data_IF_993778654436
#
_entry.id   IF_993778654436
#
_cell.length_a   1.000
_cell.length_b   1.000
_cell.length_c   1.000
_cell.angle_alpha   90.00
_cell.angle_beta   90.00
_cell.angle_gamma   90.00
#
_symmetry.space_group_name_H-M   'P 1'
#
loop_
_entity.id
_entity.type
_entity.pdbx_description
1 polymer ?
#
# COMPACT_ATOMS: atom_id res chain seq x y z
N UNK A 1 -31.22 -2.12 5.57
CA UNK A 1 -30.67 -0.49 5.80
C UNK A 1 -31.42 0.36 6.59
N UNK A 2 -30.60 1.23 7.20
CA UNK A 2 -31.47 1.90 8.43
C UNK A 2 -31.93 3.22 8.00
N UNK A 3 -32.44 4.00 8.34
CA UNK A 3 -32.82 5.59 7.56
C UNK A 3 -32.31 6.29 7.22
N UNK A 4 -30.49 6.64 8.22
CA UNK A 4 -29.42 6.79 8.43
C UNK A 4 -28.74 6.49 7.14
N UNK A 5 -28.22 4.99 6.76
CA UNK A 5 -27.27 4.61 6.23
C UNK A 5 -28.17 4.94 4.48
N UNK A 6 -29.33 4.99 4.54
CA UNK A 6 -30.58 5.07 3.34
C UNK A 6 -29.91 6.35 2.97
N UNK A 7 -29.87 7.42 3.65
CA UNK A 7 -29.58 9.00 3.69
C UNK A 7 -28.44 9.09 3.05
N UNK A 8 -27.02 8.54 3.59
CA UNK A 8 -25.75 8.31 3.81
C UNK A 8 -25.63 8.17 1.81
N UNK A 9 -25.97 6.89 1.94
CA UNK A 9 -25.86 5.90 0.80
C UNK A 9 -26.81 7.07 -0.66
N UNK A 10 -27.45 7.66 -0.36
CA UNK A 10 -28.51 8.43 -1.23
C UNK A 10 -27.69 9.77 -1.48
N UNK A 11 -27.19 10.32 -0.35
CA UNK A 11 -26.14 11.40 -0.72
C UNK A 11 -24.83 11.30 -1.52
N UNK A 12 -24.26 10.26 -1.31
CA UNK A 12 -23.16 9.56 -2.39
C UNK A 12 -23.34 9.60 -4.06
N UNK A 13 -24.86 8.79 -3.96
CA UNK A 13 -25.51 8.21 -5.12
C UNK A 13 -25.48 9.82 -6.03
N UNK A 14 -25.92 10.33 -5.71
CA UNK A 14 -25.75 12.28 -6.70
C UNK A 14 -24.57 12.87 -6.96
N UNK A 15 -23.35 12.20 -6.59
CA UNK A 15 -21.99 12.70 -6.55
C UNK A 15 -21.11 12.24 -7.71
N UNK A 16 -21.38 11.31 -8.18
CA UNK A 16 -20.42 10.18 -9.53
C UNK A 16 -19.37 11.68 -10.26
N UNK A 17 -20.21 12.61 -10.85
CA UNK A 17 -19.02 13.76 -11.21
C UNK A 17 -18.24 14.56 -10.62
N UNK A 18 -18.82 14.73 -9.00
CA UNK A 18 -17.77 15.55 -8.06
C UNK A 18 -16.77 14.70 -7.94
N UNK A 19 -16.82 13.41 -7.63
CA UNK A 19 -16.02 12.17 -7.57
C UNK A 19 -14.84 11.87 -8.27
N UNK A 20 -15.71 12.19 -9.85
CA UNK A 20 -14.97 12.31 -10.86
C UNK A 20 -13.95 13.63 -11.11
N UNK A 21 -14.59 14.42 -10.76
CA UNK A 21 -13.65 15.87 -10.54
C UNK A 21 -12.51 15.84 -9.98
N UNK A 22 -12.74 15.55 -8.81
CA UNK A 22 -11.47 15.50 -7.35
C UNK A 22 -10.40 13.99 -8.23
N UNK A 23 -11.05 13.29 -8.72
CA UNK A 23 -10.30 12.24 -8.76
C UNK A 23 -9.38 13.19 -10.66
N UNK A 24 -9.64 13.74 -11.14
CA UNK A 24 -9.26 14.42 -12.51
C UNK A 24 -8.53 15.21 -11.82
N UNK A 25 -8.35 16.26 -10.58
CA UNK A 25 -7.39 17.34 -10.05
C UNK A 25 -6.67 16.05 -9.51
N UNK A 26 -6.85 15.15 -8.81
CA UNK A 26 -5.54 14.15 -8.10
C UNK A 26 -4.62 13.68 -9.13
N UNK A 27 -5.16 13.10 -10.30
CA UNK A 27 -4.46 12.50 -11.29
C UNK A 27 -3.39 13.50 -12.11
N UNK A 28 -3.93 14.36 -12.69
CA UNK A 28 -3.40 15.40 -13.11
C UNK A 28 -2.14 16.39 -12.19
N UNK A 29 -2.44 16.02 -10.54
CA UNK A 29 -1.17 16.20 -10.01
C UNK A 29 -0.13 14.97 -10.07
N UNK A 30 0.45 15.78 -10.56
CA UNK A 30 2.45 15.07 -9.91
C UNK A 30 2.48 14.53 -8.60
N UNK A 31 2.35 12.86 -8.57
CA UNK A 31 3.02 12.69 -6.84
C UNK A 31 3.77 11.30 -6.81
N UNK A 32 4.84 11.49 -7.85
CA UNK A 32 5.82 10.47 -8.17
C UNK A 32 6.47 10.11 -6.58
N UNK A 33 6.97 9.21 -5.82
CA UNK A 33 7.53 8.99 -4.47
C UNK A 33 8.58 9.76 -4.07
N UNK A 34 9.36 10.30 -5.27
CA UNK A 34 10.60 11.14 -4.88
C UNK A 34 10.48 12.34 -4.88
N UNK A 35 9.13 12.97 -5.59
CA UNK A 35 8.91 14.45 -5.61
C UNK A 35 7.92 14.88 -4.80
N UNK A 36 8.64 14.94 -3.58
CA UNK A 36 7.97 15.79 -2.43
C UNK A 36 7.39 17.10 -2.76
N UNK A 37 7.00 18.09 -3.83
CA UNK A 37 6.67 19.25 -3.72
C UNK A 37 5.37 18.56 -4.76
N UNK A 38 5.79 17.72 -5.27
CA UNK A 38 4.00 17.03 -6.43
C UNK A 38 3.69 16.63 -5.39
N UNK A 39 3.82 15.15 -4.37
CA UNK A 39 3.06 14.66 -3.48
C UNK A 39 1.91 15.67 -2.14
N UNK A 40 2.85 16.96 -2.20
CA UNK A 40 2.77 17.97 -1.17
C UNK A 40 1.15 18.63 -1.99
N UNK A 41 1.40 18.79 -3.35
CA UNK A 41 0.61 19.56 -3.92
C UNK A 41 -1.29 18.77 -4.00
N UNK A 42 -0.72 16.95 -4.57
CA UNK A 42 -1.85 16.47 -4.31
C UNK A 42 -2.62 16.20 -2.56
N UNK A 43 -1.48 15.89 -1.46
CA UNK A 43 -1.93 16.15 -0.91
C UNK A 43 -2.97 17.58 0.00
N UNK A 44 -2.40 18.80 -0.56
CA UNK A 44 -3.43 19.74 -0.16
C UNK A 44 -4.56 19.95 -1.09
N UNK A 45 -4.44 18.93 -2.51
CA UNK A 45 -5.93 19.18 -2.99
C UNK A 45 -6.90 18.56 -1.87
N UNK A 46 -6.52 17.07 -1.58
CA UNK A 46 -7.15 16.18 -0.36
C UNK A 46 -7.38 17.58 0.99
N UNK A 47 -6.67 18.12 1.20
CA UNK A 47 -6.46 18.91 2.79
C UNK A 47 -7.93 19.97 2.40
N UNK A 48 -7.66 20.70 1.13
CA UNK A 48 -9.03 21.36 0.78
C UNK A 48 -10.10 21.07 0.45
N UNK A 49 -10.08 19.88 0.09
CA UNK A 49 -11.32 19.56 0.15
C UNK A 49 -12.21 19.00 1.55
N UNK A 50 -11.15 18.22 2.48
CA UNK A 50 -12.02 18.16 3.95
C UNK A 50 -11.87 19.46 4.63
N UNK A 51 -11.46 20.30 4.64
CA UNK A 51 -11.50 21.45 5.23
C UNK A 51 -13.05 21.95 4.88
N UNK A 52 -12.91 22.45 3.58
CA UNK A 52 -14.41 22.15 2.72
C UNK A 52 -15.65 21.61 3.12
N UNK A 53 -15.54 20.33 3.66
CA UNK A 53 -16.79 19.40 4.05
C UNK A 53 -16.49 19.38 5.88
N UNK A 54 -16.35 20.34 6.20
CA UNK A 54 -15.95 20.69 8.01
C UNK A 54 -15.20 19.54 9.01
N UNK A 55 -13.96 18.91 8.17
CA UNK A 55 -13.28 18.42 9.01
C UNK A 55 -11.79 18.94 9.14
N UNK A 56 -11.66 18.62 10.95
CA UNK A 56 -10.29 19.23 11.17
C UNK A 56 -9.17 18.82 10.37
N UNK A 57 -8.51 19.54 9.75
CA UNK A 57 -7.22 18.96 9.21
C UNK A 57 -5.94 19.00 9.61
N UNK A 58 -4.95 18.22 9.55
CA UNK A 58 -3.61 18.60 10.39
C UNK A 58 -2.87 17.59 9.39
N UNK A 59 -1.44 18.65 8.67
CA UNK A 59 -0.04 18.33 8.03
C UNK A 59 0.37 17.92 9.32
N UNK A 60 1.22 16.76 8.89
CA UNK A 60 2.43 16.43 9.55
C UNK A 60 3.40 16.41 8.67
N UNK A 61 4.17 17.04 9.20
CA UNK A 61 5.62 17.35 8.16
C UNK A 61 6.45 16.38 7.97
N UNK A 62 7.11 16.64 6.86
CA UNK A 62 8.28 15.39 6.55
C UNK A 62 9.28 16.12 5.76
N UNK A 63 10.65 16.23 6.25
CA UNK A 63 11.83 17.17 5.81
C UNK A 63 11.69 16.44 4.31
N UNK A 64 11.69 14.82 3.70
CA UNK A 64 12.31 14.12 2.75
C UNK A 64 11.43 13.57 1.58
N UNK A 65 10.68 13.05 2.36
CA UNK A 65 9.27 12.63 1.28
C UNK A 65 7.74 13.52 1.58
N UNK A 66 6.87 13.40 1.13
CA UNK A 66 5.55 14.48 0.57
C UNK A 66 4.93 14.07 2.67
N UNK A 67 3.96 15.08 2.82
CA UNK A 67 3.61 15.22 4.20
C UNK A 67 2.69 14.39 4.72
N UNK A 68 2.53 13.75 5.45
CA UNK A 68 1.01 13.10 5.43
C UNK A 68 -0.09 14.02 5.56
N UNK A 69 -1.48 14.12 5.68
CA UNK A 69 -2.63 14.59 5.82
C UNK A 69 -3.41 13.88 6.75
N UNK A 70 -3.47 14.44 7.67
CA UNK A 70 -4.70 13.51 8.74
C UNK A 70 -5.81 14.24 8.95
N UNK A 71 -7.05 13.97 8.27
CA UNK A 71 -8.35 14.67 8.59
C UNK A 71 -9.22 13.84 9.58
N UNK A 72 -9.90 14.79 10.57
CA UNK A 72 -11.16 13.98 11.60
C UNK A 72 -12.46 14.40 10.89
N UNK A 73 -12.60 13.51 11.68
CA UNK A 73 -14.63 13.83 11.87
C UNK A 73 -15.03 13.76 13.70
N UNK A 74 -14.63 14.62 14.41
CA UNK A 74 -14.89 14.02 15.79
C UNK A 74 -16.52 13.46 16.16
N UNK A 75 -16.85 12.90 16.68
CA UNK A 75 -18.38 12.35 17.17
C UNK A 75 -18.10 12.75 18.97
N UNK A 76 -18.37 13.76 19.64
CA UNK A 76 -18.24 14.08 20.89
C UNK A 76 -19.33 13.29 22.01
N UNK A 77 -20.36 12.23 21.31
CA UNK A 77 -21.21 11.84 21.69
C UNK A 77 -21.05 10.57 21.71
N UNK A 78 -19.78 9.97 21.22
CA UNK A 78 -20.10 8.48 21.31
C UNK A 78 -19.47 8.02 22.25
N UNK A 79 -19.77 6.61 22.50
CA UNK A 79 -19.51 5.91 23.94
C UNK A 79 -17.89 5.82 24.18
N UNK A 80 -17.58 4.77 22.78
CA UNK A 80 -16.05 4.82 22.63
C UNK A 80 -15.12 5.62 21.50
N UNK A 81 -14.38 6.48 21.91
CA UNK A 81 -13.78 7.60 21.42
C UNK A 81 -13.03 7.19 20.12
N UNK A 82 -12.19 6.00 20.03
CA UNK A 82 -11.68 5.00 19.21
C UNK A 82 -11.84 5.91 17.86
N UNK A 83 -11.65 6.15 16.87
CA UNK A 83 -12.11 6.10 15.42
C UNK A 83 -12.05 5.08 14.48
N UNK A 84 -12.68 5.24 13.66
CA UNK A 84 -12.40 4.22 12.43
C UNK A 84 -11.57 4.87 11.63
N UNK A 85 -10.70 4.29 11.26
CA UNK A 85 -9.47 4.56 10.12
C UNK A 85 -9.87 4.23 9.19
N UNK A 86 -9.55 5.03 8.08
CA UNK A 86 -9.71 5.63 7.14
C UNK A 86 -8.19 5.87 6.25
N UNK A 87 -7.66 4.57 5.97
CA UNK A 87 -6.33 4.83 5.09
C UNK A 87 -6.07 5.31 3.34
N UNK A 88 -5.11 5.34 3.08
CA UNK A 88 -4.40 5.40 2.01
C UNK A 88 -3.24 6.21 1.69
N UNK A 89 -2.83 5.69 0.37
CA UNK A 89 -1.67 6.52 0.39
C UNK A 89 -1.79 7.66 -1.68
N UNK A 90 -0.83 8.56 -1.60
CA UNK A 90 -1.19 9.72 -2.45
C UNK A 90 -0.30 9.18 -3.24
N UNK A 91 1.00 8.67 -3.51
CA UNK A 91 2.30 8.72 -4.10
C UNK A 91 1.92 7.82 -5.19
N UNK A 92 2.20 7.67 -6.05
CA UNK A 92 3.01 6.80 -7.19
C UNK A 92 4.23 6.44 -7.60
N UNK A 93 4.68 5.37 -8.27
CA UNK A 93 5.74 4.83 -8.92
C UNK A 93 6.45 6.25 -9.88
N UNK A 94 5.24 6.45 -10.63
CA UNK A 94 5.56 7.69 -11.93
C UNK A 94 6.43 8.69 -11.52
N UNK A 95 7.49 8.79 -12.52
CA UNK A 95 8.29 9.76 -12.62
C UNK A 95 7.38 11.22 -12.55
N UNK A 96 8.22 12.48 -12.15
CA UNK A 96 7.46 13.60 -12.06
C UNK A 96 7.76 14.18 -13.74
N UNK A 97 6.26 14.58 -14.34
CA UNK A 97 5.86 15.08 -15.81
C UNK A 97 4.73 13.78 -16.10
N UNK A 98 4.71 13.10 -15.60
CA UNK A 98 3.29 11.76 -15.74
C UNK A 98 2.80 12.05 -16.78
N UNK A 99 2.19 13.23 -15.46
CA UNK A 99 0.46 13.52 -16.16
C UNK A 99 -0.06 14.40 -16.98
N UNK A 100 1.34 15.22 -17.37
CA UNK A 100 1.65 15.68 -18.83
C UNK A 100 1.91 15.22 -19.70
N UNK A 101 2.21 13.89 -19.75
CA UNK A 101 1.88 12.90 -20.57
C UNK A 101 1.38 11.82 -20.95
N UNK A 102 0.67 11.83 -19.81
CA UNK A 102 -0.77 10.90 -19.65
C UNK A 102 -1.82 11.53 -18.80
N UNK A 103 -2.49 13.00 -19.38
CA UNK A 103 -3.20 13.02 -18.24
C UNK A 103 -4.84 12.46 -17.85
N UNK A 104 -5.22 12.82 -17.20
CA UNK A 104 -6.76 12.08 -16.73
C UNK A 104 -7.74 11.94 -17.72
N UNK A 105 -7.84 10.90 -18.37
CA UNK A 105 -8.76 10.36 -19.37
C UNK A 105 -10.30 9.59 -19.17
N UNK A 106 -11.07 9.54 -20.29
CA UNK A 106 -11.93 8.11 -19.74
C UNK A 106 -12.50 7.99 -21.41
N UNK A 107 -12.30 6.65 -21.56
CA UNK A 107 -12.25 6.12 -22.45
C UNK A 107 -13.53 4.53 -22.49
N UNK A 108 -14.58 4.72 -23.19
CA UNK A 108 -14.87 3.33 -23.22
C UNK A 108 -15.25 2.93 -21.29
N UNK A 109 -15.81 4.00 -20.44
CA UNK A 109 -16.21 3.28 -19.51
C UNK A 109 -15.33 3.50 -18.38
N UNK A 110 -13.70 3.74 -18.90
CA UNK A 110 -12.82 2.81 -17.73
C UNK A 110 -12.03 5.20 -17.90
N UNK A 111 -11.60 5.13 -16.60
CA UNK A 111 -10.45 6.24 -16.71
C UNK A 111 -9.03 5.44 -16.57
N UNK A 112 -8.11 6.83 -17.13
CA UNK A 112 -6.94 6.35 -17.25
C UNK A 112 -6.07 7.88 -16.62
N UNK A 113 -4.94 7.15 -16.64
CA UNK A 113 -3.93 8.44 -15.94
C UNK A 113 -2.98 7.82 -14.82
N UNK A 114 -2.03 8.31 -14.22
CA UNK A 114 -1.37 7.95 -13.38
C UNK A 114 -1.38 8.04 -11.63
N UNK A 115 -1.80 6.70 -11.44
CA UNK A 115 -2.46 6.46 -9.60
C UNK A 115 -3.84 6.59 -9.71
N UNK A 116 -4.65 6.17 -11.04
CA UNK A 116 -5.76 6.68 -10.94
C UNK A 116 -6.74 5.49 -10.39
N UNK A 117 -6.08 4.32 -10.41
CA UNK A 117 -6.48 2.82 -9.32
C UNK A 117 -5.76 3.06 -8.24
N UNK A 118 -4.33 3.14 -8.05
CA UNK A 118 -3.49 2.90 -7.41
C UNK A 118 -2.61 4.12 -6.92
N UNK A 119 -3.36 5.05 -5.65
CA UNK A 119 -4.65 4.05 -5.21
C UNK A 119 -5.33 5.99 -5.04
N UNK A 120 -5.61 6.78 -6.01
CA UNK A 120 -6.24 7.78 -6.13
C UNK A 120 -7.94 8.13 -5.86
N UNK A 121 -8.08 6.98 -6.57
CA UNK A 121 -9.63 6.59 -6.88
C UNK A 121 -10.20 6.30 -5.34
N UNK A 122 -9.19 5.29 -4.55
CA UNK A 122 -9.99 4.68 -3.15
C UNK A 122 -9.74 6.37 -2.46
N UNK A 123 -8.73 7.63 -2.39
CA UNK A 123 -8.28 8.08 -1.44
C UNK A 123 -10.04 9.30 -2.08
N UNK A 124 -10.35 9.40 -2.97
CA UNK A 124 -11.51 9.85 -3.21
C UNK A 124 -12.54 9.88 -2.87
N UNK A 125 -12.87 8.60 -2.80
CA UNK A 125 -14.59 7.67 -2.05
C UNK A 125 -13.83 7.70 -0.69
N UNK A 126 -12.71 7.53 0.41
CA UNK A 126 -12.79 7.96 1.20
C UNK A 126 -13.38 9.55 1.43
N UNK A 127 -13.03 10.50 0.76
CA UNK A 127 -12.75 11.71 1.09
C UNK A 127 -14.51 12.23 0.85
N UNK A 128 -14.97 11.45 0.09
CA UNK A 128 -16.51 11.42 -0.24
C UNK A 128 -17.45 10.91 0.80
N UNK A 129 -16.66 10.01 1.29
CA UNK A 129 -17.65 9.19 2.57
C UNK A 129 -17.20 9.70 3.87
N UNK A 130 -16.15 10.73 4.01
CA UNK A 130 -16.33 11.72 5.33
C UNK A 130 -16.77 12.81 5.00
N UNK A 131 -17.38 13.58 3.82
CA UNK A 131 -17.98 14.29 3.84
C UNK A 131 -19.45 14.14 3.83
N UNK A 132 -20.11 13.00 3.09
CA UNK A 132 -21.12 12.13 3.33
C UNK A 132 -21.78 12.31 5.18
N UNK A 133 -20.27 11.90 5.83
CA UNK A 133 -20.83 11.79 7.28
C UNK A 133 -21.02 13.23 7.88
N UNK A 134 -20.27 14.16 7.69
CA UNK A 134 -19.94 15.63 8.18
C UNK A 134 -21.83 15.93 7.56
N UNK A 135 -22.32 16.18 6.29
CA UNK A 135 -23.67 16.62 6.24
C UNK A 135 -24.48 15.68 6.67
N UNK A 136 -24.45 14.18 6.26
CA UNK A 136 -25.65 13.61 6.89
C UNK A 136 -25.66 12.96 8.13
N UNK A 137 -24.55 13.02 8.58
CA UNK A 137 -24.37 12.34 10.61
C UNK A 137 -24.27 10.75 9.91
N UNK A 138 -25.08 10.04 11.50
CA UNK A 138 -25.49 8.60 11.00
C UNK A 138 -24.16 7.92 11.56
N UNK A 139 -23.23 8.57 11.61
CA UNK A 139 -21.88 7.51 12.22
C UNK A 139 -21.50 7.66 13.60
N UNK A 140 -21.79 6.31 14.29
CA UNK A 140 -21.52 6.40 16.02
C UNK A 140 -20.29 6.44 16.37
N UNK A 141 -19.07 6.53 15.94
CA UNK A 141 -18.04 6.49 16.31
C UNK A 141 -17.38 8.39 15.76
N UNK A 142 -16.12 8.35 15.91
CA UNK A 142 -15.15 8.95 15.39
C UNK A 142 -14.63 8.76 13.79
N UNK A 143 -13.91 9.43 13.51
CA UNK A 143 -13.54 9.11 12.00
C UNK A 143 -12.33 9.72 11.86
N UNK A 144 -11.51 8.98 11.34
CA UNK A 144 -10.06 9.76 11.09
C UNK A 144 -9.67 9.07 9.67
N UNK A 145 -9.31 10.03 8.72
CA UNK A 145 -8.54 9.64 7.71
C UNK A 145 -6.84 9.80 7.93
N UNK A 146 -6.36 9.20 7.05
CA UNK A 146 -4.84 9.51 7.00
C UNK A 146 -4.35 8.94 5.63
N UNK A 147 -4.08 9.58 5.04
CA UNK A 147 -3.55 9.70 3.62
C UNK A 147 -1.71 9.76 3.35
N UNK A 148 -0.94 8.91 3.43
CA UNK A 148 0.08 8.77 3.39
C UNK A 148 1.53 9.36 2.07
N UNK A 149 1.99 9.33 1.65
CA UNK A 149 2.77 9.97 0.53
C UNK A 149 4.18 9.08 0.46
N UNK A 150 4.68 8.07 0.66
CA UNK A 150 5.51 7.26 0.33
C UNK A 150 5.49 5.88 0.80
N UNK A 151 4.43 5.14 0.30
CA UNK A 151 3.77 3.92 0.29
C UNK A 151 4.27 3.02 -0.54
N UNK A 152 4.58 3.91 -1.96
CA UNK A 152 5.00 2.83 -3.01
C UNK A 152 6.82 2.64 -2.90
N UNK A 153 7.45 3.34 -1.98
CA UNK A 153 8.84 2.96 -1.55
C UNK A 153 8.73 2.35 -0.23
N UNK A 154 7.77 1.79 -0.10
CA UNK A 154 8.10 0.73 1.36
C UNK A 154 8.10 1.82 2.73
N UNK A 155 7.01 2.83 2.45
CA UNK A 155 7.06 3.92 3.79
C UNK A 155 7.46 4.44 4.59
N UNK A 156 8.46 4.83 4.13
CA UNK A 156 10.13 5.00 5.52
C UNK A 156 9.66 6.19 5.90
N UNK A 157 8.95 6.79 5.52
CA UNK A 157 8.65 7.98 6.69
C UNK A 157 6.91 8.05 7.66
N UNK A 158 6.15 7.15 6.33
CA UNK A 158 4.59 7.32 6.66
C UNK A 158 4.17 5.77 8.12
N UNK A 159 5.40 5.03 8.46
CA UNK A 159 5.02 3.99 8.95
C UNK A 159 4.57 4.15 10.19
N UNK A 160 5.45 5.40 11.18
CA UNK A 160 5.48 5.69 12.24
C UNK A 160 4.17 6.40 12.59
N UNK A 161 3.70 6.85 11.68
CA UNK A 161 2.27 7.93 11.64
C UNK A 161 1.26 7.16 11.65
N UNK A 162 1.38 6.04 10.73
CA UNK A 162 -0.39 4.78 10.30
C UNK A 162 0.34 4.13 11.53
N UNK A 163 1.17 3.74 12.09
CA UNK A 163 1.15 2.44 13.59
C UNK A 163 0.55 3.59 14.63
N UNK A 164 0.85 4.72 15.06
CA UNK A 164 0.09 5.58 15.71
C UNK A 164 -1.31 5.69 15.87
N UNK A 165 -1.95 6.04 14.45
CA UNK A 165 -2.97 6.55 14.20
C UNK A 165 -4.05 4.96 14.52
N UNK A 166 -3.29 3.72 13.69
CA UNK A 166 -3.71 2.26 14.40
C UNK A 166 -4.05 1.43 15.47
N UNK A 167 -3.19 2.39 16.32
CA UNK A 167 -3.14 1.74 17.82
C UNK A 167 -4.31 2.51 18.53
N UNK A 168 -4.75 3.99 17.98
CA UNK A 168 -5.65 4.71 18.56
C UNK A 168 -7.03 4.43 17.66
N UNK A 169 -6.90 3.54 16.54
CA UNK A 169 -8.21 3.38 16.03
C UNK A 169 -8.88 2.06 16.47
N UNK A 170 -10.41 1.87 16.22
CA UNK A 170 -11.52 0.42 16.63
C UNK A 170 -10.66 -0.69 15.26
N UNK A 171 -10.91 0.42 13.81
CA UNK A 171 -10.86 -1.08 12.74
C UNK A 171 -10.44 0.18 12.17
N UNK A 172 -9.46 -0.48 10.83
CA UNK A 172 -9.20 0.00 9.77
C UNK A 172 -9.98 -0.29 8.52
N UNK A 173 -9.94 0.84 7.12
CA UNK A 173 -10.21 0.43 5.80
C UNK A 173 -8.96 0.93 5.08
N UNK A 174 -8.53 0.06 4.43
CA UNK A 174 -7.33 0.74 2.91
C UNK A 174 -8.04 0.55 1.81
N UNK A 175 -8.18 1.79 1.64
CA UNK A 175 -9.05 1.54 0.12
C UNK A 175 -8.11 1.64 -1.40
N UNK A 176 -6.83 0.53 -1.53
CA UNK A 176 -6.55 0.24 -2.37
C UNK A 176 -7.52 -0.34 -3.30
N UNK A 177 -6.83 -0.44 -4.22
CA UNK A 177 -8.13 -0.84 -5.34
C UNK A 177 -8.73 -2.19 -5.23
N UNK A 178 -9.87 -2.25 -5.69
CA UNK A 178 -10.42 -3.65 -5.59
C UNK A 178 -10.22 -4.13 -6.66
N UNK A 179 -9.98 -5.73 -7.49
CA UNK A 179 -9.83 -6.89 -8.05
C UNK A 179 -11.49 -6.99 -8.83
N UNK A 180 -11.42 -7.45 -9.68
CA UNK A 180 -12.18 -8.37 -10.88
C UNK A 180 -11.44 -9.59 -11.00
N UNK A 181 -12.08 -10.94 -10.77
CA UNK A 181 -11.38 -12.20 -11.19
C UNK A 181 -11.51 -12.07 -13.06
N UNK A 182 -10.54 -12.76 -13.51
CA UNK A 182 -9.64 -12.44 -14.88
C UNK A 182 -10.78 -12.59 -15.76
N UNK A 183 -11.18 -11.64 -16.69
CA UNK A 183 -12.09 -11.83 -17.76
C UNK A 183 -13.68 -11.57 -17.46
N UNK A 184 -13.74 -11.37 -16.49
CA UNK A 184 -15.15 -10.26 -16.08
C UNK A 184 -15.10 -8.84 -15.95
N UNK A 185 -16.08 -8.08 -15.59
CA UNK A 185 -16.00 -6.59 -15.98
C UNK A 185 -17.47 -6.16 -14.84
N UNK A 186 -17.38 -4.98 -14.22
CA UNK A 186 -17.85 -4.48 -13.35
C UNK A 186 -19.40 -4.48 -13.10
N UNK A 187 -19.67 -3.69 -14.95
CA UNK A 187 -21.06 -3.14 -15.13
C UNK A 187 -21.61 -4.65 -15.51
N UNK A 188 -21.17 -5.54 -15.67
CA UNK A 188 -21.39 -6.81 -16.06
C UNK A 188 -22.16 -8.05 -15.17
N UNK A 189 -20.88 -7.87 -14.06
CA UNK A 189 -20.86 -9.26 -12.93
C UNK A 189 -21.12 -9.07 -12.02
N UNK A 190 -21.01 -7.69 -11.83
CA UNK A 190 -21.13 -6.82 -10.22
C UNK A 190 -20.43 -7.88 -9.11
N UNK A 191 -19.39 -8.05 -9.61
CA UNK A 191 -18.53 -9.00 -8.68
C UNK A 191 -17.01 -7.84 -8.35
N UNK A 192 -16.72 -8.43 -6.95
CA UNK A 192 -15.13 -7.57 -7.12
C UNK A 192 -14.21 -8.59 -5.61
N UNK A 193 -13.45 -8.63 -5.45
CA UNK A 193 -12.50 -9.29 -4.43
C UNK A 193 -11.77 -8.15 -3.76
N UNK A 194 -11.92 -8.48 -2.24
CA UNK A 194 -11.15 -7.21 -1.10
C UNK A 194 -10.06 -8.08 -0.79
N UNK A 195 -9.06 -7.87 -0.28
CA UNK A 195 -7.70 -8.10 0.63
C UNK A 195 -7.82 -8.61 1.81
N UNK A 196 -8.44 -9.57 2.59
CA UNK A 196 -8.09 -10.18 3.55
C UNK A 196 -6.45 -10.37 4.51
N UNK A 197 -6.12 -10.66 3.62
CA UNK A 197 -4.61 -10.89 3.69
C UNK A 197 -3.71 -10.94 2.80
N UNK A 198 -1.98 -10.25 3.10
CA UNK A 198 -1.40 -9.94 2.45
C UNK A 198 -0.18 -10.77 2.55
N UNK A 199 0.71 -10.89 1.75
CA UNK A 199 2.26 -11.19 2.29
C UNK A 199 3.06 -9.75 2.73
N UNK A 200 3.86 -9.99 3.51
CA UNK A 200 5.07 -9.12 4.01
C UNK A 200 5.67 -9.18 3.01
N UNK A 201 7.00 -7.77 3.05
CA UNK A 201 8.18 -8.09 2.05
C UNK A 201 9.44 -7.14 2.28
N UNK A 202 10.19 -7.79 2.71
CA UNK A 202 11.54 -7.26 2.90
C UNK A 202 12.68 -6.69 1.91
N UNK A 203 12.96 -5.76 1.71
CA UNK A 203 13.79 -5.48 0.60
C UNK A 203 15.20 -4.79 1.09
N UNK A 204 16.39 -5.91 0.85
CA UNK A 204 17.84 -5.53 1.46
C UNK A 204 18.25 -5.55 0.30
N UNK A 205 19.79 -5.09 0.64
CA UNK A 205 21.11 -4.53 -0.49
C UNK A 205 21.98 -5.43 0.79
N UNK A 206 22.52 -6.26 -0.39
CA UNK A 206 24.15 -6.81 0.57
C UNK A 206 25.08 -6.30 -0.24
N UNK A 207 26.37 -5.79 0.50
CA UNK A 207 27.85 -5.25 -0.25
C UNK A 207 28.84 -6.28 0.79
N UNK A 208 29.28 -6.73 -0.71
CA UNK A 208 30.92 -7.48 -0.89
C UNK A 208 31.87 -7.11 -0.84
N UNK A 209 32.79 -6.97 0.19
CA UNK A 209 34.25 -6.48 -0.01
C UNK A 209 35.37 -7.35 0.21
N UNK A 210 35.87 -6.93 -1.06
CA UNK A 210 37.28 -8.38 -1.50
C UNK A 210 38.71 -7.44 -1.11
N UNK A 211 39.55 -8.04 -2.14
CA UNK A 211 40.92 -7.61 -1.99
C UNK A 211 41.66 -8.11 -3.75
N UNK A 212 41.82 -6.23 -4.60
CA UNK A 212 42.04 -6.52 -5.64
C UNK A 212 43.40 -7.18 -6.16
N UNK A 213 43.75 -8.03 -7.17
CA UNK A 213 44.96 -8.22 -7.18
C UNK A 213 45.08 -8.66 -8.74
N UNK A 214 45.67 -8.25 -9.93
CA UNK A 214 46.37 -8.84 -11.17
C UNK A 214 46.15 -10.21 -10.93
N UNK A 215 45.19 -10.58 -12.13
CA UNK A 215 44.18 -11.89 -12.44
C UNK A 215 45.36 -13.37 -12.60
N UNK A 216 46.66 -12.87 -13.31
CA UNK A 216 47.31 -13.59 -13.89
C UNK A 216 48.43 -13.62 -13.15
N UNK A 217 48.84 -12.49 -12.51
CA UNK A 217 50.57 -12.64 -11.61
C UNK A 217 50.35 -12.58 -10.63
N UNK A 218 49.58 -12.37 -9.73
CA UNK A 218 49.17 -11.91 -8.57
C UNK A 218 48.09 -12.59 -7.34
N UNK A 219 47.23 -13.23 -8.17
CA UNK A 219 45.67 -14.13 -7.78
C UNK A 219 45.50 -14.19 -6.50
N UNK A 220 46.68 -15.07 -6.24
CA UNK A 220 47.16 -15.47 -4.95
C UNK A 220 46.62 -14.56 -3.61
N UNK A 221 47.08 -13.19 -3.90
CA UNK A 221 46.79 -12.17 -3.07
C UNK A 221 45.95 -11.56 -3.14
N UNK A 222 45.14 -11.89 -3.91
CA UNK A 222 43.31 -11.30 -4.24
C UNK A 222 42.40 -11.96 -3.74
N UNK A 223 41.25 -11.64 -3.20
CA UNK A 223 39.95 -11.89 -2.47
C UNK A 223 38.80 -12.00 -3.43
N UNK A 224 38.29 -12.25 -4.08
CA UNK A 224 37.09 -12.20 -4.66
C UNK A 224 35.69 -11.99 -4.13
N UNK A 225 35.19 -11.14 -4.24
CA UNK A 225 34.19 -10.42 -3.94
C UNK A 225 33.00 -10.83 -4.84
N UNK A 226 33.32 -10.80 -6.38
CA UNK A 226 31.78 -11.50 -6.75
C UNK A 226 32.20 -13.16 -6.83
N UNK A 227 33.20 -13.89 -6.11
CA UNK A 227 33.29 -15.22 -6.36
C UNK A 227 32.52 -15.29 -4.80
N UNK A 228 32.38 -14.75 -3.72
CA UNK A 228 32.03 -14.72 -2.42
C UNK A 228 30.25 -15.06 -2.75
N UNK A 229 30.21 -13.59 -3.11
CA UNK A 229 28.65 -13.48 -3.86
C UNK A 229 27.93 -14.51 -4.67
N UNK A 230 28.70 -15.22 -5.77
CA UNK A 230 28.09 -16.12 -6.56
C UNK A 230 28.16 -17.52 -5.79
N UNK A 231 28.79 -17.75 -4.62
CA UNK A 231 28.67 -18.93 -3.60
C UNK A 231 27.53 -18.90 -2.85
N UNK A 232 26.63 -17.33 -2.61
CA UNK A 232 26.01 -16.98 -1.74
C UNK A 232 24.61 -17.25 -2.62
N UNK A 233 24.22 -16.67 -3.96
CA UNK A 233 22.84 -16.94 -4.43
C UNK A 233 22.31 -17.99 -4.83
N UNK A 234 22.17 -19.62 -4.59
CA UNK A 234 22.20 -20.35 -4.77
C UNK A 234 21.43 -20.68 -3.39
N UNK A 235 22.16 -20.30 -2.40
CA UNK A 235 22.04 -20.44 -0.75
C UNK A 235 20.93 -19.45 -0.64
N UNK A 236 21.02 -18.13 -1.20
CA UNK A 236 19.58 -17.14 -0.93
C UNK A 236 18.43 -17.77 -1.54
N UNK A 237 18.33 -18.14 -2.87
CA UNK A 237 17.15 -18.67 -3.54
C UNK A 237 16.38 -19.69 -2.90
N UNK A 238 17.54 -20.51 -2.27
CA UNK A 238 17.25 -21.65 -1.89
C UNK A 238 16.29 -21.56 -0.17
N UNK A 239 16.24 -20.97 0.19
CA UNK A 239 15.22 -19.96 1.10
C UNK A 239 13.89 -20.06 0.65
N UNK A 240 13.33 -20.07 -0.28
CA UNK A 240 12.32 -20.12 -0.72
C UNK A 240 11.38 -21.89 -0.66
N UNK A 241 9.96 -21.14 -0.02
CA UNK A 241 9.55 -22.09 -0.03
C UNK A 241 7.85 -21.85 -0.66
N UNK A 242 7.55 -22.32 -1.69
CA UNK A 242 6.48 -21.90 -2.01
C UNK A 242 5.04 -22.48 -1.57
N UNK A 243 5.39 -23.64 -0.76
CA UNK A 243 3.91 -24.28 0.28
C UNK A 243 3.98 -23.28 1.67
N UNK A 244 4.83 -23.04 2.23
CA UNK A 244 5.03 -21.73 3.49
C UNK A 244 4.22 -20.34 2.82
N UNK A 245 4.46 -20.18 1.44
CA UNK A 245 4.18 -19.18 0.82
C UNK A 245 5.84 -18.11 0.96
N UNK A 246 6.52 -18.40 1.07
CA UNK A 246 8.17 -17.88 0.61
C UNK A 246 8.88 -17.33 -0.12
N UNK A 247 8.92 -16.78 -0.23
CA UNK A 247 10.00 -16.28 -1.95
C UNK A 247 11.38 -15.50 -2.08
N UNK A 248 11.90 -15.94 -1.77
CA UNK A 248 13.32 -15.06 -1.60
C UNK A 248 13.91 -15.15 -3.10
N UNK A 249 14.04 -13.47 -3.29
CA UNK A 249 14.69 -13.31 -4.87
C UNK A 249 15.80 -12.57 -4.79
N UNK A 250 16.89 -12.67 -5.33
CA UNK A 250 18.07 -12.18 -5.71
C UNK A 250 17.61 -11.74 -7.07
N UNK A 251 17.09 -10.13 -6.90
CA UNK A 251 16.63 -9.49 -8.44
C UNK A 251 17.62 -8.56 -9.18
N UNK A 252 18.83 -8.35 -8.44
CA UNK A 252 19.75 -7.29 -9.00
C UNK A 252 21.05 -7.48 -8.84
N UNK A 253 21.91 -7.82 -9.40
CA UNK A 253 23.38 -8.25 -8.79
C UNK A 253 24.72 -7.07 -9.81
N UNK A 254 25.77 -7.19 -9.41
CA UNK A 254 26.85 -5.99 -9.66
C UNK A 254 27.58 -6.34 -9.00
N UNK A 255 29.13 -5.83 -9.65
CA UNK A 255 30.68 -5.70 -9.26
C UNK A 255 31.50 -5.61 -10.19
N UNK A 256 32.62 -5.91 -9.31
CA UNK A 256 33.96 -5.94 -9.84
C UNK A 256 34.12 -4.61 -10.52
N UNK A 257 35.76 -4.50 -11.28
CA UNK A 257 36.31 -3.10 -12.15
C UNK A 257 36.89 -3.41 -13.38
N UNK A 258 37.76 -4.34 -13.21
CA UNK A 258 37.87 -4.89 -14.90
C UNK A 258 38.08 -6.08 -14.86
N UNK A 259 38.05 -7.33 -15.97
CA UNK A 259 38.06 -8.30 -16.39
C UNK A 259 39.40 -9.21 -15.94
N UNK A 260 40.63 -8.47 -15.78
CA UNK A 260 41.84 -9.11 -15.44
C UNK A 260 42.12 -8.36 -13.98
N UNK A 261 41.51 -8.13 -13.34
CA UNK A 261 41.32 -7.72 -11.53
C UNK A 261 40.56 -8.73 -10.82
N UNK A 262 40.89 -9.20 -9.88
CA UNK A 262 40.49 -9.83 -9.02
C UNK A 262 39.08 -9.00 -8.33
N UNK A 263 37.92 -9.45 -8.08
CA UNK A 263 37.03 -7.96 -7.86
C UNK A 263 37.12 -7.68 -6.14
N UNK A 264 37.26 -6.45 -5.80
CA UNK A 264 37.26 -5.89 -4.89
C UNK A 264 35.96 -6.10 -4.24
N UNK A 265 34.59 -5.90 -5.78
CA UNK A 265 33.33 -5.21 -4.80
C UNK A 265 32.48 -6.08 -5.31
N UNK A 266 31.39 -6.36 -4.87
CA UNK A 266 30.53 -6.74 -5.67
C UNK A 266 28.88 -6.64 -4.69
N UNK A 267 27.82 -6.70 -5.54
CA UNK A 267 26.71 -6.24 -4.75
C UNK A 267 25.58 -7.22 -4.86
N UNK A 268 24.67 -7.37 -4.08
CA UNK A 268 22.96 -8.02 -4.44
C UNK A 268 21.74 -6.90 -3.88
N UNK A 269 20.51 -6.96 -4.60
CA UNK A 269 19.82 -6.69 -4.06
C UNK A 269 18.30 -7.79 -4.22
N UNK A 270 18.29 -7.95 -3.19
CA UNK A 270 17.37 -9.10 -2.63
C UNK A 270 15.75 -8.66 -1.99
N UNK A 271 14.61 -9.35 -2.65
CA UNK A 271 13.45 -8.96 -2.36
C UNK A 271 12.70 -10.39 -1.72
N UNK A 272 12.60 -10.44 -0.22
CA UNK A 272 11.90 -11.41 1.06
C UNK A 272 10.74 -11.24 0.41
N UNK A 273 9.54 -12.01 0.48
CA UNK A 273 8.02 -12.25 0.71
C UNK A 273 7.89 -13.36 2.08
N UNK A 274 6.73 -12.94 2.67
CA UNK A 274 6.61 -13.71 3.84
C UNK A 274 4.97 -13.94 4.38
N UNK A 275 4.33 -14.75 4.83
CA UNK A 275 3.31 -14.76 5.57
C UNK A 275 2.87 -14.01 6.72
N UNK A 276 3.68 -14.65 7.33
CA UNK A 276 3.84 -14.23 9.01
C UNK A 276 5.02 -13.51 10.00
N UNK A 277 4.98 -12.67 10.85
CA UNK A 277 6.23 -11.88 11.18
C UNK A 277 6.85 -13.28 11.98
N UNK A 278 6.64 -13.79 12.64
CA UNK A 278 7.64 -15.31 13.24
C UNK A 278 8.54 -15.78 11.83
N UNK A 279 8.01 -15.80 10.53
CA UNK A 279 8.86 -16.33 9.12
C UNK A 279 9.55 -14.99 8.80
N UNK A 280 9.31 -13.72 9.05
CA UNK A 280 10.08 -12.88 8.64
C UNK A 280 11.36 -12.87 9.54
N UNK A 281 11.61 -13.00 10.72
CA UNK A 281 12.32 -12.87 11.84
C UNK A 281 13.43 -13.99 11.66
N UNK A 282 12.90 -15.10 11.81
CA UNK A 282 13.68 -16.47 10.74
C UNK A 282 14.38 -15.75 9.86
N UNK A 283 14.09 -15.59 8.52
CA UNK A 283 14.46 -15.28 7.47
C UNK A 283 15.74 -14.14 7.26
N UNK A 284 14.85 -13.60 7.82
CA UNK A 284 15.88 -12.22 8.07
C UNK A 284 17.47 -12.34 8.41
N UNK A 285 17.20 -13.40 9.45
CA UNK A 285 18.72 -13.84 10.45
C UNK A 285 18.90 -14.85 9.41
N UNK A 286 18.56 -16.07 8.80
CA UNK A 286 18.96 -16.47 7.72
C UNK A 286 19.82 -15.92 6.49
N UNK A 287 19.41 -15.07 5.94
CA UNK A 287 19.47 -14.03 5.39
C UNK A 287 20.89 -13.81 5.37
N UNK A 288 20.74 -13.06 6.43
CA UNK A 288 22.29 -12.17 7.30
C UNK A 288 23.43 -13.31 7.37
N UNK A 289 22.93 -14.60 7.90
CA UNK A 289 24.08 -15.33 8.26
C UNK A 289 24.52 -15.67 7.28
N UNK A 290 23.61 -16.31 5.86
CA UNK A 290 24.32 -16.84 4.51
C UNK A 290 25.50 -15.16 4.18
N UNK A 291 24.63 -14.11 3.84
CA UNK A 291 25.55 -12.52 3.53
C UNK A 291 26.87 -12.77 4.63
N UNK A 292 26.78 -12.71 5.80
CA UNK A 292 27.62 -11.98 6.51
C UNK A 292 28.81 -13.40 6.40
N UNK A 293 28.63 -14.54 6.07
CA UNK A 293 29.67 -15.70 6.68
C UNK A 293 30.36 -15.85 5.30
N UNK A 294 31.83 -15.30 5.33
CA UNK A 294 32.69 -15.57 4.18
C UNK A 294 32.70 -16.69 3.86
N UNK A 295 32.59 -17.22 2.34
CA UNK A 295 32.97 -17.92 1.76
C UNK A 295 34.54 -18.16 0.82
N UNK A 296 34.99 -16.95 0.61
CA UNK A 296 36.04 -16.35 0.09
C UNK A 296 36.87 -16.12 1.22
N UNK A 297 38.32 -16.62 1.21
CA UNK A 297 38.88 -15.68 2.32
C UNK A 297 39.12 -14.67 2.46
N UNK A 298 39.26 -13.32 3.14
CA UNK A 298 39.68 -12.39 2.60
C UNK A 298 38.80 -11.78 2.35
N UNK A 299 37.21 -12.24 2.27
CA UNK A 299 36.46 -10.88 1.77
C UNK A 299 35.58 -10.65 2.99
N UNK A 300 34.62 -9.83 2.91
CA UNK A 300 33.27 -9.01 3.99
C UNK A 300 32.36 -9.48 3.06
N UNK A 301 31.18 -9.68 3.91
CA UNK A 301 30.14 -8.60 3.57
C UNK A 301 29.08 -7.91 4.46
N UNK A 302 28.20 -7.07 4.00
CA UNK A 302 27.37 -6.21 5.26
C UNK A 302 26.07 -6.44 4.31
N UNK A 303 24.73 -6.68 5.50
CA UNK A 303 23.42 -6.15 5.16
C UNK A 303 22.58 -6.06 5.88
N UNK A 304 21.93 -4.65 4.59
CA UNK A 304 20.98 -3.55 5.05
C UNK A 304 19.78 -3.82 4.59
N UNK A 305 18.68 -3.27 5.36
CA UNK A 305 17.39 -3.59 5.27
C UNK A 305 17.02 -1.56 4.45
N UNK A 306 16.57 -2.01 3.18
CA UNK A 306 16.26 -0.33 2.18
C UNK A 306 14.64 -0.40 2.70
N UNK A 307 13.66 -1.17 2.68
CA UNK A 307 12.38 -0.77 3.35
C UNK A 307 11.66 -1.97 3.81
N UNK A 308 10.46 -1.81 4.55
CA UNK A 308 9.67 -3.35 4.44
C UNK A 308 8.41 -2.98 4.85
N UNK A 309 7.07 -3.88 4.36
CA UNK A 309 5.99 -3.78 4.70
C UNK A 309 5.88 -5.38 5.91
N UNK A 310 5.32 -4.49 6.91
CA UNK A 310 4.79 -6.09 7.52
C UNK A 310 3.42 -7.00 7.08
N UNK A 311 2.81 -8.23 7.30
CA UNK A 311 1.66 -8.82 6.34
C UNK A 311 0.44 -8.34 7.29
N UNK A 312 -0.15 -8.37 6.08
CA UNK A 312 -2.07 -8.11 6.92
C UNK A 312 -2.54 -9.72 6.91
N UNK A 313 -2.12 -9.79 8.27
CA UNK A 313 -2.40 -11.32 9.08
C UNK A 313 -4.00 -11.22 9.60
N UNK A 314 -5.01 -12.34 9.05
CA UNK A 314 -5.98 -12.35 9.28
C UNK A 314 -6.16 -12.65 11.22
N UNK A 315 -7.08 -12.08 11.40
CA UNK A 315 -8.24 -11.95 12.74
C UNK A 315 -9.14 -12.26 12.70
N UNK A 316 -9.54 -13.04 13.73
CA UNK A 316 -11.44 -13.11 14.09
C UNK A 316 -12.07 -11.61 13.69
N UNK A 317 -11.61 -10.83 14.25
CA UNK A 317 -11.96 -9.10 14.31
C UNK A 317 -11.92 -8.71 12.68
N UNK A 318 -10.75 -9.16 12.18
CA UNK A 318 -10.66 -8.77 10.55
C UNK A 318 -11.57 -9.25 10.06
N UNK A 319 -11.57 -11.11 10.01
CA UNK A 319 -13.16 -11.48 9.56
C UNK A 319 -14.13 -11.07 9.36
N UNK A 320 -14.71 -10.56 10.86
CA UNK A 320 -16.11 -10.07 11.25
C UNK A 320 -16.10 -8.28 10.41
N UNK A 321 -14.93 -7.91 10.02
CA UNK A 321 -14.51 -6.39 9.55
C UNK A 321 -15.33 -7.11 7.67
N UNK A 322 -15.11 -8.32 7.42
CA UNK A 322 -15.21 -8.30 5.80
C UNK A 322 -16.61 -8.95 5.72
N UNK A 323 -17.09 -10.01 6.34
CA UNK A 323 -18.28 -10.26 6.40
C UNK A 323 -19.22 -9.27 6.79
N UNK A 324 -18.83 -7.44 7.36
CA UNK A 324 -19.72 -6.48 7.48
C UNK A 324 -19.44 -5.80 6.12
N UNK A 325 -18.47 -5.84 5.25
CA UNK A 325 -18.57 -5.39 3.97
C UNK A 325 -18.85 -5.84 2.89
N UNK A 326 -18.71 -7.37 3.24
CA UNK A 326 -19.60 -8.46 2.26
C UNK A 326 -21.18 -8.11 2.30
N UNK A 327 -21.67 -7.98 3.37
CA UNK A 327 -22.92 -7.78 3.62
C UNK A 327 -23.72 -6.16 3.31
N UNK A 328 -22.39 -5.26 3.59
CA UNK A 328 -23.23 -4.23 2.95
C UNK A 328 -22.83 -4.03 1.06
N UNK A 329 -22.11 -4.48 0.69
CA UNK A 329 -21.98 -4.93 -0.64
C UNK A 329 -23.27 -5.61 -1.43
N UNK A 330 -23.19 -6.66 -0.57
CA UNK A 330 -24.75 -7.63 -0.97
C UNK A 330 -26.05 -6.64 -1.22
N UNK A 331 -26.40 -5.79 -0.22
CA UNK A 331 -27.21 -4.47 -0.31
C UNK A 331 -27.66 -4.28 -1.22
N UNK A 332 -26.30 -3.88 -2.20
CA UNK A 332 -26.35 -3.43 -3.24
C UNK A 332 -25.54 -4.01 -4.69
N UNK A 333 -26.32 -5.49 -4.71
CA UNK A 333 -25.99 -6.33 -5.62
C UNK A 333 -24.92 -7.08 -5.80
N UNK A 334 -23.88 -6.44 -5.31
CA UNK A 334 -22.73 -6.51 -5.46
C UNK A 334 -21.55 -8.39 -4.63
N UNK A 335 -21.55 -9.39 -5.42
CA UNK A 335 -20.94 -10.07 -4.86
C UNK A 335 -19.18 -10.17 -4.18
N UNK A 336 -18.90 -10.34 -3.07
CA UNK A 336 -17.96 -10.31 -2.33
C UNK A 336 -17.19 -11.04 -1.89
N UNK A 337 -15.83 -11.49 -2.53
CA UNK A 337 -14.73 -12.37 -2.43
C UNK A 337 -13.86 -11.43 -1.14
N UNK A 338 -13.07 -12.68 -0.82
CA UNK A 338 -12.11 -12.40 0.24
C UNK A 338 -11.08 -12.99 -0.29
N UNK A 339 -9.69 -12.24 -0.74
CA UNK A 339 -8.56 -12.83 -1.48
C UNK A 339 -7.03 -12.35 -0.21
N UNK A 340 -6.17 -13.37 -0.80
CA UNK A 340 -4.71 -13.45 -0.36
C UNK A 340 -4.34 -12.95 -1.52
N UNK A 341 -2.95 -11.90 -1.39
CA UNK A 341 -2.60 -11.43 -2.07
C UNK A 341 -1.03 -11.53 -1.93
N UNK A 342 0.03 -11.93 -2.91
CA UNK A 342 1.51 -11.69 -2.67
C UNK A 342 2.18 -9.95 -2.89
N UNK A 343 1.21 -9.14 -3.03
CA UNK A 343 1.16 -7.67 -3.38
C UNK A 343 1.42 -7.39 -1.34
N UNK A 344 2.21 -6.41 -1.26
CA UNK A 344 2.36 -6.04 0.22
C UNK A 344 1.47 -4.36 -0.02
N UNK A 345 1.01 -3.41 1.09
CA UNK A 345 0.56 -2.43 1.23
C UNK A 345 0.75 -2.01 2.84
N UNK A 346 0.01 -0.82 3.12
CA UNK A 346 0.46 -0.17 4.27
C UNK A 346 -1.18 -0.81 5.34
N UNK A 347 -1.79 -1.69 5.19
CA UNK A 347 -2.49 -2.16 5.84
C UNK A 347 -2.12 -3.35 6.62
N UNK A 348 -0.74 -3.53 6.27
CA UNK A 348 0.51 -4.40 7.02
C UNK A 348 0.98 -3.92 8.36
N UNK A 349 0.71 -2.46 8.38
CA UNK A 349 1.22 -1.96 9.59
C UNK A 349 0.18 -1.61 10.62
N UNK A 350 -0.90 -1.44 10.03
CA UNK A 350 -2.52 -1.47 10.69
C UNK A 350 -2.66 -2.74 11.55
N UNK A 351 -2.54 -3.78 11.10
CA UNK A 351 -2.82 -5.24 11.12
C UNK A 351 -2.00 -5.33 12.42
N UNK A 352 -0.30 -5.01 12.20
CA UNK A 352 0.52 -5.24 13.07
C UNK A 352 0.49 -4.40 14.40
N UNK A 353 -0.29 -3.31 14.74
CA UNK A 353 -0.65 -2.91 15.76
C UNK A 353 -1.69 -3.53 16.92
N UNK A 354 -2.37 -4.68 15.60
CA UNK A 354 -3.59 -5.33 16.79
C UNK A 354 -5.41 -4.48 16.26
N UNK A 355 -4.79 -3.70 15.54
CA UNK A 355 -6.14 -2.96 14.41
C UNK A 355 -6.36 -3.85 13.48
N UNK A 356 -8.48 -3.94 13.59
CA UNK A 356 -8.54 -5.27 12.62
C UNK A 356 -9.16 -4.49 10.95
N UNK A 357 -8.08 -4.94 9.87
CA UNK A 357 -8.09 -4.25 8.96
C UNK A 357 -8.50 -5.01 7.94
N UNK A 358 -9.14 -4.44 6.91
CA UNK A 358 -9.32 -4.64 5.74
C UNK A 358 -8.97 -3.81 4.57
N UNK A 359 -8.46 -4.51 3.66
CA UNK A 359 -7.69 -3.98 2.53
C UNK A 359 -8.65 -4.04 0.88
N UNK A 360 -7.83 -3.62 -0.33
CA UNK A 360 -8.56 -3.04 -0.57
C UNK A 360 -9.76 -2.95 -0.92
N UNK A 361 -10.24 -2.01 -0.64
CA UNK A 361 -12.26 -1.90 -0.54
C UNK A 361 -12.41 -0.57 -1.31
N UNK A 362 -11.29 -0.08 -2.05
CA UNK A 362 -11.48 0.78 -2.96
C UNK A 362 -11.93 0.80 -4.05
N UNK A 363 -12.32 1.61 -5.34
CA UNK A 363 -13.26 1.31 -6.77
C UNK A 363 -12.13 0.53 -7.45
N UNK A 364 -12.92 -0.18 -8.51
CA UNK A 364 -12.25 -1.66 -9.38
C UNK A 364 -11.47 -0.51 -10.45
N UNK A 365 -9.93 -1.30 -10.28
CA UNK A 365 -8.76 -0.72 -11.49
C UNK A 365 -8.18 -2.07 -11.85
N UNK A 366 -7.26 -1.40 -12.53
CA UNK A 366 -6.46 -2.80 -13.01
C UNK A 366 -4.98 -2.36 -13.75
N UNK A 367 -3.93 -2.42 -13.84
CA UNK A 367 -2.53 -2.70 -14.64
C UNK A 367 -2.13 -1.69 -13.58
N UNK A 368 -1.89 -1.40 -12.12
CA UNK A 368 -1.50 -0.71 -11.46
C UNK A 368 0.32 -0.70 -11.97
N UNK A 369 0.82 0.46 -11.54
CA UNK A 369 2.27 0.86 -12.12
C UNK A 369 2.74 0.52 -13.49
N UNK A 370 1.66 0.23 -14.18
CA UNK A 370 2.09 0.79 -16.11
C UNK A 370 1.48 1.57 -16.86
N UNK A 371 1.76 2.08 -17.82
CA UNK A 371 1.09 3.32 -18.74
C UNK A 371 -0.22 2.27 -19.34
N UNK A 372 -0.90 1.37 -18.95
CA UNK A 372 -2.16 0.81 -19.08
C UNK A 372 -2.98 0.80 -17.91
N UNK A 373 -2.69 1.27 -16.90
CA UNK A 373 -3.23 1.83 -15.55
C UNK A 373 -4.79 1.90 -15.62
N UNK A 374 -5.67 1.74 -15.58
CA UNK A 374 -6.87 2.13 -15.52
C UNK A 374 -7.91 1.64 -14.29
N UNK A 375 -9.34 2.59 -14.10
CA UNK A 375 -10.13 2.46 -13.28
C UNK A 375 -11.66 2.64 -13.82
N UNK A 376 -12.49 1.29 -13.35
CA UNK A 376 -13.78 1.29 -13.80
C UNK A 376 -14.80 2.34 -13.67
N UNK A 377 -15.05 2.99 -14.14
CA UNK A 377 -15.64 4.34 -13.31
C UNK A 377 -17.22 4.54 -13.07
N UNK A 378 -17.73 3.13 -12.98
CA UNK A 378 -18.89 2.75 -13.05
C UNK A 378 -18.92 2.24 -11.10
N UNK A 379 -17.71 1.78 -10.76
CA UNK A 379 -17.21 1.16 -9.89
C UNK A 379 -17.53 2.31 -8.52
N UNK A 380 -17.09 3.68 -8.59
CA UNK A 380 -16.63 4.50 -7.97
C UNK A 380 -17.79 4.92 -6.92
N UNK A 381 -19.13 4.89 -7.19
CA UNK A 381 -20.33 5.52 -6.72
C UNK A 381 -20.52 3.75 -5.73
N UNK A 382 -20.71 2.68 -6.54
CA UNK A 382 -21.11 1.45 -5.56
C UNK A 382 -20.06 1.21 -4.05
N UNK A 383 -18.54 1.83 -4.74
CA UNK A 383 -17.54 1.29 -3.46
C UNK A 383 -17.98 2.56 -2.67
N UNK A 384 -18.07 3.78 -2.81
CA UNK A 384 -18.40 4.78 -1.82
C UNK A 384 -19.49 4.26 -0.91
N UNK A 385 -20.80 3.38 -1.46
CA UNK A 385 -21.45 3.39 -0.70
C UNK A 385 -21.10 2.66 0.20
N UNK A 386 -20.42 1.15 -0.49
CA UNK A 386 -20.33 -0.44 0.52
C UNK A 386 -19.40 0.38 1.23
N UNK A 387 -18.19 1.46 1.18
CA UNK A 387 -17.45 2.02 2.05
C UNK A 387 -18.46 2.40 3.48
N UNK A 388 -19.09 3.71 3.55
CA UNK A 388 -19.86 3.85 4.11
C UNK A 388 -20.65 3.10 5.09
N UNK A 389 -21.91 2.27 4.14
CA UNK A 389 -22.16 1.35 5.23
C UNK A 389 -20.97 0.54 5.79
N UNK A 390 -20.15 0.06 5.22
CA UNK A 390 -18.84 -0.77 6.13
C UNK A 390 -18.60 0.11 7.50
N UNK A 391 -18.12 1.50 7.27
CA UNK A 391 -17.95 2.42 8.23
C UNK A 391 -19.18 2.42 9.30
N UNK A 392 -20.46 3.26 8.98
CA UNK A 392 -20.99 2.75 10.02
C UNK A 392 -21.24 1.12 10.92
N UNK A 393 -21.21 -0.25 10.09
CA UNK A 393 -21.45 -1.23 10.96
C UNK A 393 -20.53 -1.27 11.65
N UNK A 394 -18.90 -1.33 10.80
CA UNK A 394 -17.77 -1.49 11.91
C UNK A 394 -17.96 -0.80 13.07
N UNK A 395 -18.18 0.37 13.11
CA UNK A 395 -18.39 1.74 14.17
C UNK A 395 -18.98 1.10 15.24
N UNK A 396 -19.96 0.38 15.46
CA UNK A 396 -21.34 -0.31 16.06
C UNK A 396 -20.76 -1.66 16.27
N UNK A 397 -20.16 -2.34 15.56
CA UNK A 397 -19.45 -3.78 15.83
C UNK A 397 -18.34 -3.95 16.82
N UNK A 398 -17.49 -3.11 16.41
CA UNK A 398 -16.00 -2.90 17.42
C UNK A 398 -16.17 -2.11 18.81
N UNK A 399 -17.39 -1.82 19.00
CA UNK A 399 -17.23 -0.80 19.95
C UNK A 399 -16.91 -1.78 21.59
#
# INVERSE_FOLDING_TARGET
MTPEEAKVTAWLAERKDAMVALLREMVDTDSGSYDKEGVDRAGQVLARFHERNGLAVEIIANGRYGDAVKARLPNPTANDQRPVLLLGHRDTVFPKGEPTRRPFSIKDGRAYGPGVADMKAGLVIEAFVAAAFAECGGLSAPLTMLTTSDEEIGSPSSRPVIEAAARESRCAFNAEPSRLPAGSGFAKDRRQSVTSGRKGGVFMRAEFTGKPAHSGANYEKGASAIVDLGHKIPKLQGLTDLEKGITVNVGLIGGGQTVNTVAPHAWCEIDLRYVTAAQRAELVEAIRAIVETPVVVGTSAALTIKGEFLPLEGTPDSQKLFETYRDAAAGFGIATIAEFTGGCADSGFTAAQGCPTLCSVGPIGGMAHTPDEFLEVESIVPAAQVLALSVMRAAKLME
#
